data_IF_491845732603
#
_entry.id   IF_491845732603
#
_cell.length_a   1.000
_cell.length_b   1.000
_cell.length_c   1.000
_cell.angle_alpha   90.00
_cell.angle_beta   90.00
_cell.angle_gamma   90.00
#
_symmetry.space_group_name_H-M   'P 1'
#
loop_
_entity.id
_entity.type
_entity.pdbx_description
1 polymer ?
#
# COMPACT_ATOMS: atom_id res chain seq x y z
N UNK A 1 23.07 5.62 14.04
CA UNK A 1 21.29 6.11 14.51
C UNK A 1 20.65 4.64 13.94
N UNK A 2 19.34 4.79 14.83
CA UNK A 2 18.44 3.69 14.95
C UNK A 2 17.45 3.83 14.20
N UNK A 3 16.83 3.58 13.29
CA UNK A 3 15.58 3.67 12.61
C UNK A 3 14.49 2.78 13.69
N UNK A 4 13.44 3.30 14.12
CA UNK A 4 12.68 2.73 14.81
C UNK A 4 11.03 3.09 14.16
N UNK A 5 10.06 2.18 14.53
CA UNK A 5 8.64 2.51 14.00
C UNK A 5 8.15 1.94 14.86
N UNK A 6 6.50 1.31 14.71
CA UNK A 6 5.46 0.70 15.14
C UNK A 6 4.74 0.54 13.96
N UNK A 7 4.25 -0.55 14.31
CA UNK A 7 3.04 -1.33 13.74
C UNK A 7 1.87 -1.72 14.17
N UNK A 8 0.64 -1.39 13.21
CA UNK A 8 -0.52 -1.63 13.79
C UNK A 8 -1.41 -2.36 12.74
N UNK A 9 -1.40 -3.68 12.74
CA UNK A 9 -2.62 -4.33 11.86
C UNK A 9 -3.96 -3.67 12.27
N UNK A 10 -4.74 -3.28 11.08
CA UNK A 10 -6.37 -2.88 11.21
C UNK A 10 -7.41 -3.90 11.50
N UNK A 11 -7.04 -5.35 11.27
CA UNK A 11 -7.03 -6.49 11.49
C UNK A 11 -5.92 -7.49 11.83
N UNK A 12 -6.08 -8.47 12.70
CA UNK A 12 -5.01 -9.40 13.32
C UNK A 12 -5.20 -10.49 12.26
N UNK A 13 -3.76 -10.44 11.60
CA UNK A 13 -3.81 -12.06 11.23
C UNK A 13 -4.17 -13.51 11.62
N UNK A 14 -4.83 -14.60 10.77
CA UNK A 14 -4.96 -14.33 8.87
C UNK A 14 -6.21 -13.63 8.76
N UNK A 15 -7.09 -13.40 9.71
CA UNK A 15 -8.60 -12.46 9.06
C UNK A 15 -8.26 -10.78 8.31
N UNK A 16 -6.89 -10.67 8.35
CA UNK A 16 -6.59 -9.35 7.61
C UNK A 16 -7.21 -9.48 6.11
N UNK A 17 -7.21 -10.59 5.67
CA UNK A 17 -7.64 -10.30 4.22
C UNK A 17 -6.90 -9.78 3.41
N UNK A 18 -6.10 -9.23 3.33
CA UNK A 18 -5.30 -7.97 2.31
C UNK A 18 -5.66 -6.77 3.23
N UNK A 19 -6.19 -6.76 4.12
CA UNK A 19 -6.21 -5.05 4.35
C UNK A 19 -5.19 -5.09 4.99
N UNK A 20 -4.80 -3.75 4.53
CA UNK A 20 -2.94 -2.91 4.71
C UNK A 20 -2.97 -2.85 6.61
N UNK A 21 -1.51 -2.48 6.69
CA UNK A 21 -1.30 -1.94 8.45
C UNK A 21 -0.67 -1.14 8.08
N UNK A 22 -0.70 -0.13 9.63
CA UNK A 22 0.00 1.30 9.49
C UNK A 22 1.35 1.42 10.15
N UNK A 23 2.56 1.90 9.82
CA UNK A 23 3.68 2.10 10.26
C UNK A 23 3.65 3.27 10.95
N UNK A 24 4.39 4.02 12.46
CA UNK A 24 4.17 4.81 12.93
C UNK A 24 5.44 4.68 12.89
N UNK A 25 6.64 5.81 12.15
CA UNK A 25 8.02 6.02 12.37
C UNK A 25 8.04 6.80 12.98
N UNK A 26 9.07 6.72 14.26
CA UNK A 26 10.26 7.69 15.23
C UNK A 26 11.28 8.05 15.13
N UNK A 27 11.02 9.41 14.40
CA UNK A 27 12.42 9.96 13.67
C UNK A 27 12.17 11.29 13.98
N UNK A 28 12.87 12.57 13.79
CA UNK A 28 13.22 13.83 14.55
C UNK A 28 12.13 14.60 12.48
N UNK A 29 11.70 15.31 12.92
CA UNK A 29 11.30 16.45 11.95
C UNK A 29 11.49 16.25 10.64
N UNK A 30 11.39 16.16 9.53
CA UNK A 30 11.90 16.18 7.94
C UNK A 30 13.12 14.70 8.04
N UNK A 31 13.24 13.84 9.00
CA UNK A 31 13.79 12.63 8.88
C UNK A 31 12.42 10.96 8.36
N UNK A 32 11.90 11.60 8.22
CA UNK A 32 10.86 10.61 7.54
C UNK A 32 11.42 9.57 6.48
N UNK A 33 11.23 8.56 6.35
CA UNK A 33 11.88 7.86 5.40
C UNK A 33 11.50 7.78 3.87
N UNK A 34 10.53 7.99 3.47
CA UNK A 34 9.53 8.94 2.92
C UNK A 34 9.64 9.76 2.46
N UNK A 35 10.39 10.88 2.78
CA UNK A 35 10.14 12.36 2.51
C UNK A 35 11.37 12.76 1.44
N UNK A 36 12.17 11.70 1.38
CA UNK A 36 13.38 11.37 0.57
C UNK A 36 13.53 11.25 -0.79
N UNK A 37 13.66 12.07 -1.68
CA UNK A 37 13.78 11.52 -2.97
C UNK A 37 15.05 9.84 -2.93
N UNK A 38 14.01 9.18 -3.51
CA UNK A 38 15.38 7.94 -3.97
C UNK A 38 15.19 7.40 -5.24
N UNK A 39 16.42 7.23 -5.76
CA UNK A 39 16.78 7.21 -6.95
C UNK A 39 16.72 5.69 -7.10
N UNK A 40 15.91 4.84 -7.61
CA UNK A 40 15.33 3.83 -7.27
C UNK A 40 16.14 3.03 -8.65
N UNK A 41 16.77 1.62 -8.76
CA UNK A 41 17.73 1.27 -10.18
C UNK A 41 16.82 1.15 -11.49
N UNK A 42 15.32 0.84 -11.23
CA UNK A 42 14.48 0.79 -11.88
C UNK A 42 14.13 1.76 -12.86
N UNK A 43 14.25 2.90 -12.04
CA UNK A 43 13.42 4.42 -12.76
C UNK A 43 12.75 4.66 -12.09
N UNK A 44 11.80 3.42 -11.67
CA UNK A 44 10.49 4.41 -11.13
C UNK A 44 10.48 4.90 -10.20
N UNK A 45 8.86 5.56 -10.05
CA UNK A 45 9.10 6.99 -9.43
C UNK A 45 8.12 7.24 -8.26
N UNK A 46 7.13 6.43 -8.74
CA UNK A 46 5.37 6.36 -8.34
C UNK A 46 4.54 5.19 -7.99
N UNK A 47 4.02 4.72 -7.15
CA UNK A 47 3.03 3.93 -7.73
C UNK A 47 1.59 4.82 -7.43
N UNK A 48 1.21 4.30 -8.80
CA UNK A 48 0.23 4.98 -9.46
C UNK A 48 -1.23 4.36 -9.06
N UNK A 49 -1.38 2.50 -9.17
CA UNK A 49 -2.42 2.35 -8.38
C UNK A 49 -2.13 0.80 -7.77
N UNK A 50 -2.65 0.39 -6.70
CA UNK A 50 -2.56 -1.14 -5.95
C UNK A 50 -4.05 -1.47 -6.27
N UNK A 51 -3.93 -3.04 -6.89
CA UNK A 51 -4.87 -3.91 -7.32
C UNK A 51 -4.94 -4.70 -6.06
N UNK A 52 -6.18 -4.92 -5.22
CA UNK A 52 -6.43 -5.79 -4.15
C UNK A 52 -7.32 -6.85 -4.64
N UNK A 53 -7.52 -8.09 -4.42
CA UNK A 53 -7.80 -9.26 -4.29
C UNK A 53 -8.74 -9.37 -3.36
N UNK A 54 -10.10 -9.73 -2.92
CA UNK A 54 -11.26 -9.58 -1.97
C UNK A 54 -12.23 -10.54 -2.67
N UNK A 55 -12.94 -11.76 -1.56
CA UNK A 55 -14.10 -12.40 -2.05
C UNK A 55 -15.14 -11.77 -2.04
N UNK A 56 -15.55 -10.41 -1.62
CA UNK A 56 -16.16 -8.97 -1.28
C UNK A 56 -15.83 -8.03 -1.32
N UNK A 57 -15.61 -7.67 -2.82
CA UNK A 57 -14.74 -6.32 -3.15
C UNK A 57 -15.38 -5.27 -2.95
N UNK A 58 -17.01 -5.04 -3.02
CA UNK A 58 -17.37 -3.91 -2.47
C UNK A 58 -17.31 -3.66 -0.80
N UNK A 59 -17.12 -4.91 -0.29
CA UNK A 59 -17.45 -5.02 1.18
C UNK A 59 -15.94 -3.95 1.62
N UNK A 60 -14.74 -5.11 1.04
CA UNK A 60 -13.31 -4.56 1.08
C UNK A 60 -12.61 -3.12 1.11
N UNK A 61 -13.13 -2.98 -0.27
CA UNK A 61 -12.96 -1.16 -0.19
C UNK A 61 -13.92 -0.32 0.22
N UNK A 62 -15.12 -0.41 0.65
CA UNK A 62 -15.53 1.15 1.74
C UNK A 62 -14.69 0.18 3.09
N UNK A 63 -14.38 -0.61 3.66
CA UNK A 63 -13.63 -0.61 5.20
C UNK A 63 -12.41 -0.01 4.58
N UNK A 64 -11.43 -0.38 3.46
CA UNK A 64 -10.47 0.35 3.65
C UNK A 64 -10.59 2.16 3.43
N UNK A 65 -11.51 2.62 2.78
CA UNK A 65 -11.97 3.60 2.60
C UNK A 65 -12.64 4.03 4.29
N UNK A 66 -13.02 3.45 4.97
CA UNK A 66 -13.62 4.19 6.03
C UNK A 66 -12.40 4.47 6.95
N UNK A 67 -11.06 3.43 6.96
CA UNK A 67 -10.42 3.28 7.59
C UNK A 67 -8.98 4.44 7.15
N UNK A 68 -9.04 4.54 5.66
CA UNK A 68 -7.55 4.94 5.57
C UNK A 68 -8.02 6.20 4.23
N UNK A 69 -9.52 6.85 4.73
CA UNK A 69 -10.07 8.12 3.78
C UNK A 69 -9.49 7.20 2.20
N UNK A 70 -10.02 8.48 1.38
CA UNK A 70 -9.70 8.25 -0.05
C UNK A 70 -8.48 8.84 -0.96
N UNK A 71 -7.58 9.05 -0.46
CA UNK A 71 -6.47 9.63 -1.12
C UNK A 71 -5.77 8.31 -1.96
N UNK A 72 -5.80 7.52 -1.36
CA UNK A 72 -5.20 6.05 -1.55
C UNK A 72 -5.60 5.58 -3.23
N UNK A 73 -4.55 5.49 -4.39
CA UNK A 73 -5.02 4.62 -5.49
C UNK A 73 -4.96 3.45 -5.51
N UNK A 74 -6.08 2.96 -5.04
CA UNK A 74 -6.15 1.49 -5.32
C UNK A 74 -7.83 1.07 -5.51
N UNK A 75 -7.76 -0.09 -6.13
CA UNK A 75 -9.06 -1.12 -6.94
C UNK A 75 -9.10 -2.26 -6.09
N UNK A 76 -10.22 -2.69 -5.69
CA UNK A 76 -10.71 -4.17 -5.21
C UNK A 76 -11.03 -4.80 -5.99
N UNK A 77 -10.83 -5.81 -6.53
CA UNK A 77 -11.10 -7.10 -7.79
C UNK A 77 -11.52 -7.95 -6.46
N UNK A 78 -12.76 -9.41 -7.46
CA UNK A 78 -13.10 -10.27 -6.95
C UNK A 78 -12.29 -11.23 -6.56
N UNK A 79 -11.59 -11.67 -6.27
CA UNK A 79 -10.72 -13.02 -5.81
C UNK A 79 -10.79 -13.84 -4.64
N UNK A 80 -10.48 -15.65 -4.94
CA UNK A 80 -10.50 -16.55 -3.72
C UNK A 80 -9.72 -16.18 -2.95
N UNK A 81 -8.97 -15.33 -2.78
CA UNK A 81 -8.12 -14.62 -1.13
C UNK A 81 -8.17 -13.31 -1.21
N UNK A 82 -7.93 -12.69 -0.29
CA UNK A 82 -7.68 -11.50 0.15
C UNK A 82 -5.81 -11.67 -0.07
N UNK A 83 -5.88 -10.03 -0.54
CA UNK A 83 -4.20 -9.87 -0.54
C UNK A 83 -4.15 -8.66 -2.13
N UNK A 84 -2.46 -8.22 -2.25
CA UNK A 84 -2.19 -7.67 -3.34
C UNK A 84 -1.80 -8.68 -4.58
N UNK A 85 -2.65 -8.37 -5.96
CA UNK A 85 -2.62 -8.91 -7.20
C UNK A 85 -2.08 -7.90 -8.02
N UNK A 86 -1.86 -6.60 -7.80
CA UNK A 86 -0.65 -5.74 -8.71
C UNK A 86 -0.51 -5.00 -8.12
N UNK A 87 0.66 -3.59 -8.68
CA UNK A 87 1.12 -2.66 -8.44
C UNK A 87 1.47 -2.14 -9.83
N UNK A 88 0.70 -1.07 -10.08
CA UNK A 88 1.32 -0.13 -11.30
C UNK A 88 2.10 0.79 -10.25
N UNK A 89 3.54 1.14 -11.41
CA UNK A 89 4.55 1.55 -10.80
C UNK A 89 4.72 2.77 -12.28
N UNK A 90 4.61 4.09 -11.67
CA UNK A 90 5.19 4.92 -13.02
C UNK A 90 6.60 4.95 -13.45
N UNK A 91 7.32 4.59 -14.20
CA UNK A 91 8.59 4.71 -15.05
C UNK A 91 8.62 5.79 -16.01
N UNK A 92 10.08 5.99 -16.60
CA UNK A 92 10.30 6.90 -17.85
C UNK A 92 10.11 6.17 -18.74
N UNK A 93 10.01 4.61 -18.91
CA UNK A 93 9.38 3.70 -20.21
C UNK A 93 7.77 3.36 -20.39
N UNK A 94 7.01 4.62 -19.39
CA UNK A 94 5.75 4.54 -19.58
C UNK A 94 5.58 3.66 -17.98
N UNK A 95 4.12 3.35 -17.73
CA UNK A 95 3.54 2.60 -16.79
C UNK A 95 3.81 0.89 -16.92
N UNK A 96 4.36 0.51 -14.97
CA UNK A 96 4.68 -1.26 -15.04
C UNK A 96 4.10 -1.50 -14.50
N UNK A 97 3.26 -2.68 -15.01
CA UNK A 97 2.78 -4.02 -13.77
C UNK A 97 3.29 -4.67 -13.13
N UNK A 98 3.71 -5.02 -11.73
CA UNK A 98 3.97 -5.66 -11.39
C UNK A 98 3.02 -6.91 -10.69
N UNK A 99 2.69 -8.18 -10.71
CA UNK A 99 1.82 -8.99 -10.00
C UNK A 99 2.35 -10.18 -9.68
#
# INVERSE_FOLDING_TARGET
MVLRWRTQFLEPPPASGGLPFVIAWSVPAGAHPGAAAVAHPSGARTISAVRLGDPSPQQAAARIRALLGDDLPFAVEKAGTGGVLAVELDTPGGPLVIR
#
